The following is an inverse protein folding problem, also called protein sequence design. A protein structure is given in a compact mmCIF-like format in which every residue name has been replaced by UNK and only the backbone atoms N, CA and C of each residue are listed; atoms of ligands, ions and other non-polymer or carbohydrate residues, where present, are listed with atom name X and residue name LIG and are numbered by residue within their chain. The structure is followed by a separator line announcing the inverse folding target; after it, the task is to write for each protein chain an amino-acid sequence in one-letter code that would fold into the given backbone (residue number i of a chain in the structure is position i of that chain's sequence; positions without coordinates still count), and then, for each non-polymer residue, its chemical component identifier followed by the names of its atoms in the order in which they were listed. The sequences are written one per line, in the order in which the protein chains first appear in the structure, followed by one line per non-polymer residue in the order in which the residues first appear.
data_IF_977913968855
#
_entry.id   IF_977913968855
#
_cell.length_a   1.000
_cell.length_b   1.000
_cell.length_c   1.000
_cell.angle_alpha   90.00
_cell.angle_beta   90.00
_cell.angle_gamma   90.00
#
_symmetry.space_group_name_H-M   'P 1'
#
loop_
_entity.id
_entity.type
_entity.pdbx_description
1 polymer ?
#
# COMPACT_ATOMS: atom_id res chain seq x y z
N UNK A 1 -0.10 -19.69 -9.87
CA UNK A 1 0.13 -18.51 -10.36
C UNK A 1 0.08 -17.90 -8.66
N UNK A 2 0.75 -16.73 -8.90
CA UNK A 2 1.46 -16.01 -7.52
C UNK A 2 1.38 -14.58 -8.01
N UNK A 3 0.77 -13.72 -6.93
CA UNK A 3 0.61 -12.71 -7.26
C UNK A 3 1.16 -11.91 -5.93
N UNK A 4 1.80 -10.52 -6.64
CA UNK A 4 2.93 -9.72 -5.82
C UNK A 4 1.35 -8.15 -5.74
N UNK A 5 1.31 -7.58 -4.98
CA UNK A 5 0.44 -6.14 -4.66
C UNK A 5 1.42 -5.51 -4.24
N UNK A 6 1.73 -4.35 -4.77
CA UNK A 6 2.71 -3.37 -4.32
C UNK A 6 1.90 -1.90 -4.03
N UNK A 7 1.60 -2.03 -2.63
CA UNK A 7 0.88 -1.03 -2.53
C UNK A 7 1.66 0.62 -1.76
N UNK A 8 1.89 1.76 -2.41
CA UNK A 8 2.62 2.78 -2.10
C UNK A 8 2.31 3.33 -1.19
N UNK A 9 2.77 3.60 -0.04
CA UNK A 9 2.16 4.45 1.26
C UNK A 9 2.30 5.91 1.25
N UNK A 10 3.20 6.61 0.32
CA UNK A 10 3.22 7.65 0.70
C UNK A 10 3.48 8.62 -1.00
N UNK A 11 2.99 8.17 -2.02
CA UNK A 11 2.69 8.68 -2.97
C UNK A 11 2.55 10.08 -3.51
N UNK A 12 1.20 10.51 -2.78
CA UNK A 12 1.46 11.58 -2.13
C UNK A 12 2.65 12.54 -2.21
N UNK A 13 2.65 11.87 -0.84
CA UNK A 13 4.33 12.63 -0.23
C UNK A 13 5.42 13.07 -1.37
N UNK A 14 5.16 11.90 -2.13
CA UNK A 14 6.49 11.62 -2.86
C UNK A 14 6.57 12.79 -4.11
N UNK A 15 5.56 13.01 -4.41
CA UNK A 15 5.32 14.54 -5.31
C UNK A 15 5.57 15.79 -4.52
N UNK A 16 6.09 15.77 -3.63
CA UNK A 16 5.93 17.26 -2.44
C UNK A 16 7.35 17.10 -2.63
N UNK A 17 7.91 18.38 -3.40
CA UNK A 17 9.61 18.61 -3.74
C UNK A 17 10.13 18.78 -2.20
N UNK A 18 11.38 18.27 -2.52
CA UNK A 18 12.33 18.14 -0.98
C UNK A 18 12.84 19.44 -0.52
N UNK A 19 12.20 20.65 -1.25
CA UNK A 19 12.84 22.14 -1.24
C UNK A 19 12.89 22.60 0.01
N UNK A 20 12.43 22.22 1.12
CA UNK A 20 12.82 22.33 2.59
C UNK A 20 12.37 20.90 3.61
N UNK A 21 14.09 20.50 2.78
CA UNK A 21 13.39 18.58 3.54
C UNK A 21 13.44 18.56 4.98
N UNK A 22 14.25 19.46 6.13
CA UNK A 22 14.26 19.70 7.30
C UNK A 22 12.31 20.52 8.09
N UNK A 23 11.62 20.47 7.11
CA UNK A 23 10.45 21.15 7.54
C UNK A 23 8.95 19.95 7.77
N UNK A 24 8.54 19.80 8.44
CA UNK A 24 7.16 19.17 8.63
C UNK A 24 6.33 18.99 7.37
N UNK A 25 5.63 18.16 6.65
CA UNK A 25 5.13 17.96 5.38
C UNK A 25 3.86 17.52 5.62
N UNK A 26 2.84 18.05 4.58
CA UNK A 26 1.90 17.39 4.55
C UNK A 26 1.19 17.93 3.09
N UNK A 27 0.42 16.79 2.66
CA UNK A 27 -0.22 16.97 1.51
C UNK A 27 -2.21 17.44 1.94
N UNK A 28 -2.90 18.22 1.05
CA UNK A 28 -3.50 18.77 1.24
C UNK A 28 -4.92 18.25 0.13
N UNK A 29 -6.06 18.31 0.28
CA UNK A 29 -7.18 17.78 -0.34
C UNK A 29 -8.22 18.31 0.20
N UNK A 30 -8.91 19.64 -0.90
CA UNK A 30 -9.17 20.94 -0.16
C UNK A 30 -8.63 21.69 1.03
N UNK A 31 -9.74 21.81 2.20
CA UNK A 31 -9.19 22.22 3.47
C UNK A 31 -8.83 21.10 4.60
N UNK A 32 -8.21 19.99 4.15
CA UNK A 32 -8.10 19.24 5.01
C UNK A 32 -6.91 18.45 4.94
N UNK A 33 -6.11 18.02 5.69
CA UNK A 33 -5.04 17.23 5.47
C UNK A 33 -5.43 15.93 5.15
N UNK A 34 -4.83 15.71 3.75
CA UNK A 34 -5.13 14.00 3.13
C UNK A 34 -4.01 12.90 3.65
N UNK A 35 -2.75 13.56 3.58
CA UNK A 35 -1.79 12.61 4.29
C UNK A 35 -0.41 13.56 4.90
N UNK A 36 0.22 13.09 5.16
CA UNK A 36 1.66 13.95 6.19
C UNK A 36 2.56 13.16 6.46
N UNK A 37 4.40 13.64 6.47
CA UNK A 37 5.18 12.79 7.58
C UNK A 37 5.49 12.91 8.42
N UNK A 38 6.19 12.12 9.19
CA UNK A 38 7.05 11.56 10.33
C UNK A 38 6.76 12.55 11.08
N UNK A 39 7.92 14.16 10.80
CA UNK A 39 7.88 14.98 11.30
C UNK A 39 6.70 15.66 11.86
N UNK A 40 5.50 15.88 11.00
CA UNK A 40 4.01 16.58 11.15
C UNK A 40 3.41 15.51 11.98
N UNK A 41 3.69 14.51 11.94
CA UNK A 41 2.84 13.52 13.05
C UNK A 41 3.20 13.77 14.10
N UNK A 42 4.41 13.64 14.85
CA UNK A 42 5.27 13.90 16.05
C UNK A 42 4.76 15.54 16.60
N UNK A 43 4.30 16.66 15.68
CA UNK A 43 4.04 17.64 16.31
C UNK A 43 2.38 17.55 16.18
N UNK A 44 1.17 16.49 16.12
CA UNK A 44 0.31 16.31 16.46
C UNK A 44 -0.73 16.14 15.17
N UNK A 45 0.08 16.48 13.75
CA UNK A 45 -0.80 16.37 12.33
C UNK A 45 -1.35 14.98 12.06
N UNK A 46 -2.81 14.82 11.82
CA UNK A 46 -2.85 13.72 11.55
C UNK A 46 -3.92 14.57 10.14
N UNK A 47 -3.94 12.69 9.49
CA UNK A 47 -4.54 12.91 8.16
C UNK A 47 -6.17 13.27 8.47
N UNK A 48 -6.94 13.86 7.88
CA UNK A 48 -8.44 14.37 7.93
C UNK A 48 -8.61 15.65 9.29
N UNK A 49 -7.53 16.12 9.84
CA UNK A 49 -7.75 17.37 10.15
C UNK A 49 -8.10 18.24 9.30
N UNK A 50 -8.34 19.60 9.89
CA UNK A 50 -8.19 20.81 9.18
C UNK A 50 -7.33 21.35 8.75
N UNK A 51 -7.27 22.11 7.75
CA UNK A 51 -5.72 23.06 7.62
C UNK A 51 -5.88 23.91 9.06
N UNK A 52 -6.19 24.22 9.12
CA UNK A 52 -6.68 25.89 10.35
C UNK A 52 -6.04 24.71 11.62
N UNK A 53 -6.06 23.96 11.63
CA UNK A 53 -6.17 23.08 13.38
C UNK A 53 -4.89 22.70 12.74
N UNK A 54 -4.42 22.04 11.76
CA UNK A 54 -2.74 21.83 11.36
C UNK A 54 -1.62 22.31 11.52
N UNK A 55 -2.26 23.71 10.98
CA UNK A 55 -1.35 24.80 11.31
C UNK A 55 -0.98 25.26 12.87
N UNK A 56 -2.11 25.31 13.31
CA UNK A 56 -2.46 25.66 14.53
C UNK A 56 -1.45 24.60 15.73
N UNK A 57 -1.25 23.64 15.26
CA UNK A 57 -0.40 22.65 16.13
C UNK A 57 1.02 22.57 15.38
N UNK A 58 1.24 22.89 14.12
CA UNK A 58 2.62 22.94 13.53
C UNK A 58 2.40 24.17 12.70
N UNK A 59 2.64 25.67 13.03
CA UNK A 59 3.20 26.46 12.17
C UNK A 59 3.61 26.27 11.18
N UNK A 60 5.12 26.00 11.28
CA UNK A 60 6.05 25.85 10.24
C UNK A 60 5.38 24.37 9.00
N UNK A 61 4.33 24.14 9.41
CA UNK A 61 3.88 22.53 8.33
C UNK A 61 4.10 23.32 6.56
N UNK A 62 4.52 22.70 6.07
CA UNK A 62 4.88 23.14 5.08
C UNK A 62 3.58 21.64 3.98
N UNK A 63 2.75 22.68 3.35
CA UNK A 63 1.48 22.25 3.16
C UNK A 63 1.89 22.03 1.61
N UNK A 64 1.05 21.26 0.90
CA UNK A 64 0.99 21.07 -0.98
C UNK A 64 -0.46 20.70 -1.07
N UNK A 65 -0.90 20.91 -2.15
CA UNK A 65 -1.94 20.67 -2.84
C UNK A 65 -2.05 19.05 -3.18
N UNK A 66 -2.80 18.28 -3.03
CA UNK A 66 -2.64 17.51 -3.91
C UNK A 66 -2.35 17.29 -5.27
N UNK A 67 -1.89 16.23 -5.61
CA UNK A 67 -1.35 16.14 -7.31
C UNK A 67 -1.47 15.26 -8.11
N UNK A 68 -2.94 14.54 -8.03
CA UNK A 68 -2.99 13.21 -8.92
C UNK A 68 -2.39 12.76 -9.93
N UNK A 69 -2.22 13.68 -10.75
CA UNK A 69 -1.57 13.10 -12.34
C UNK A 69 0.47 12.93 -11.90
N UNK A 70 0.72 13.70 -10.84
CA UNK A 70 1.93 13.35 -10.75
C UNK A 70 2.40 12.51 -10.08
N UNK A 71 1.49 11.78 -8.96
CA UNK A 71 1.30 10.59 -8.31
C UNK A 71 1.09 9.38 -9.34
N UNK A 72 0.03 9.67 -10.06
CA UNK A 72 -0.27 8.58 -11.35
C UNK A 72 1.25 8.37 -12.16
N UNK A 73 1.85 9.86 -12.98
CA UNK A 73 2.96 9.56 -13.37
C UNK A 73 4.23 8.82 -12.39
N UNK A 74 4.11 8.98 -11.24
CA UNK A 74 5.19 7.98 -10.49
C UNK A 74 4.98 7.12 -10.00
N UNK A 75 3.23 5.92 -10.48
CA UNK A 75 2.96 4.95 -10.37
C UNK A 75 3.69 4.08 -11.84
N UNK A 76 3.02 5.23 -12.99
CA UNK A 76 3.17 4.69 -14.20
C UNK A 76 5.12 4.21 -14.26
N UNK A 77 5.96 5.32 -13.72
CA UNK A 77 7.56 4.92 -14.01
C UNK A 77 7.77 3.98 -12.88
N UNK A 78 6.95 3.46 -11.66
CA UNK A 78 7.14 2.45 -10.83
C UNK A 78 7.09 1.08 -11.85
N UNK A 79 5.35 1.43 -12.42
CA UNK A 79 5.09 -0.02 -13.10
C UNK A 79 6.29 -0.21 -14.31
N UNK A 80 6.93 0.84 -14.75
CA UNK A 80 7.92 0.58 -15.77
C UNK A 80 9.19 -0.27 -15.48
N UNK A 81 9.59 0.37 -14.16
CA UNK A 81 10.61 -0.03 -13.61
C UNK A 81 10.47 -1.32 -13.12
N UNK A 82 9.14 -1.93 -12.69
CA UNK A 82 8.79 -3.72 -12.28
C UNK A 82 8.93 -4.42 -13.70
N UNK A 83 8.92 -3.83 -14.82
CA UNK A 83 8.92 -4.58 -15.99
C UNK A 83 10.19 -5.61 -15.80
N UNK A 84 11.25 -5.40 -15.53
CA UNK A 84 12.59 -6.19 -15.20
C UNK A 84 12.04 -7.72 -14.51
N UNK A 85 11.42 -7.70 -13.50
CA UNK A 85 10.35 -8.68 -12.41
C UNK A 85 9.87 -9.44 -13.00
N UNK A 86 9.04 -9.14 -13.67
CA UNK A 86 7.89 -10.05 -14.66
C UNK A 86 7.54 -9.22 -15.70
N UNK A 87 7.18 -9.86 -17.24
CA UNK A 87 6.26 -9.18 -18.12
C UNK A 87 4.66 -8.51 -17.76
N UNK A 88 4.38 -9.52 -16.92
CA UNK A 88 3.25 -8.89 -16.31
C UNK A 88 2.96 -8.11 -15.67
N UNK A 89 2.98 -6.51 -15.40
CA UNK A 89 2.38 -5.28 -14.37
C UNK A 89 1.47 -5.08 -15.04
N UNK A 90 0.13 -4.67 -14.05
CA UNK A 90 -1.14 -3.83 -13.91
C UNK A 90 -0.90 -2.71 -13.11
N UNK A 91 -1.52 -1.34 -13.45
CA UNK A 91 -1.37 -1.09 -12.34
C UNK A 91 -2.90 -0.93 -11.38
N UNK A 92 -2.65 -0.39 -10.35
CA UNK A 92 -4.09 -1.17 -9.24
C UNK A 92 -4.56 0.35 -8.63
N UNK A 93 -5.21 1.21 -8.68
CA UNK A 93 -5.44 2.34 -8.24
C UNK A 93 -5.57 2.48 -6.93
N UNK A 94 -5.73 3.59 -6.13
CA UNK A 94 -5.51 5.21 -6.34
C UNK A 94 -3.92 4.90 -6.25
N UNK A 95 -3.04 3.50 -5.39
CA UNK A 95 -1.50 3.62 -5.52
C UNK A 95 -0.86 2.87 -5.33
N UNK A 96 -0.90 1.81 -6.16
CA UNK A 96 -0.49 0.24 -6.16
C UNK A 96 -0.70 -0.38 -7.60
N UNK A 97 0.56 -1.51 -7.45
CA UNK A 97 0.99 -2.19 -8.65
C UNK A 97 0.66 -4.06 -8.31
N UNK A 98 -0.32 -4.42 -9.48
CA UNK A 98 -0.34 -5.62 -9.70
C UNK A 98 0.52 -6.38 -10.48
N UNK A 99 1.54 -7.48 -9.74
CA UNK A 99 2.82 -8.24 -10.35
C UNK A 99 2.10 -9.83 -10.58
N UNK A 100 1.72 -10.29 -11.81
CA UNK A 100 2.13 -11.97 -11.80
C UNK A 100 3.43 -11.99 -11.88
N UNK A 101 3.89 -12.81 -11.07
CA UNK A 101 5.75 -13.11 -10.41
C UNK A 101 5.73 -15.14 -10.74
N UNK A 102 4.93 -15.82 -10.91
CA UNK A 102 4.38 -16.75 -11.04
C UNK A 102 5.60 -17.83 -11.73
N UNK A 103 5.71 -17.22 -13.31
CA UNK A 103 6.63 -17.62 -14.47
C UNK A 103 8.09 -16.66 -13.69
N UNK A 104 7.73 -16.25 -12.87
CA UNK A 104 9.06 -15.60 -13.04
C UNK A 104 10.58 -16.20 -11.62
N UNK A 105 9.62 -17.02 -10.75
CA UNK A 105 10.19 -17.65 -9.68
C UNK A 105 11.71 -18.62 -10.01
N UNK A 106 11.42 -19.06 -11.12
CA UNK A 106 12.44 -19.61 -11.85
C UNK A 106 13.82 -19.13 -12.33
N UNK A 107 13.82 -17.83 -12.64
CA UNK A 107 14.56 -17.37 -13.18
C UNK A 107 15.61 -16.17 -11.72
N UNK A 108 14.60 -15.74 -10.94
CA UNK A 108 15.11 -15.16 -9.97
C UNK A 108 15.38 -16.08 -8.80
N UNK A 109 15.42 -17.91 -9.12
CA UNK A 109 15.85 -18.64 -7.86
C UNK A 109 15.16 -18.85 -6.93
N UNK A 110 14.08 -18.35 -6.84
CA UNK A 110 12.61 -18.64 -5.93
C UNK A 110 12.21 -17.23 -5.58
N UNK A 111 11.07 -17.36 -4.83
CA UNK A 111 10.55 -16.27 -3.95
C UNK A 111 11.29 -15.27 -3.43
N UNK A 112 12.12 -15.61 -2.17
CA UNK A 112 12.66 -15.07 -1.54
C UNK A 112 14.06 -13.75 -2.52
N UNK A 113 14.47 -14.44 -2.92
CA UNK A 113 15.20 -13.76 -4.13
C UNK A 113 14.21 -12.72 -4.98
N UNK A 114 12.97 -12.96 -5.64
CA UNK A 114 12.40 -12.19 -6.58
C UNK A 114 11.88 -10.99 -5.37
N UNK A 115 11.59 -11.30 -3.92
CA UNK A 115 11.24 -10.40 -2.84
C UNK A 115 11.92 -9.54 -2.74
N UNK A 116 13.42 -9.84 -2.87
CA UNK A 116 14.22 -9.13 -2.84
C UNK A 116 14.72 -7.86 -3.43
N UNK A 117 14.63 -8.38 -4.63
CA UNK A 117 14.69 -7.74 -6.22
C UNK A 117 13.48 -6.75 -6.06
N UNK A 118 12.45 -6.92 -5.80
CA UNK A 118 11.30 -6.18 -5.69
C UNK A 118 11.45 -4.96 -4.98
N UNK A 119 11.74 -5.31 -3.74
CA UNK A 119 12.28 -4.14 -2.54
C UNK A 119 13.64 -3.23 -3.15
N UNK A 120 14.65 -4.19 -3.51
CA UNK A 120 15.78 -3.18 -4.50
C UNK A 120 15.08 -1.82 -5.32
N UNK A 121 13.86 -2.45 -6.37
CA UNK A 121 13.61 -1.75 -6.98
C UNK A 121 12.62 -0.81 -6.41
N UNK A 122 12.02 -0.96 -5.39
CA UNK A 122 11.22 0.35 -4.35
C UNK A 122 12.23 1.36 -3.88
N UNK A 123 13.26 1.03 -3.73
CA UNK A 123 14.42 1.43 -2.94
C UNK A 123 14.79 2.73 -4.14
N UNK A 124 15.28 1.85 -5.12
CA UNK A 124 15.53 2.65 -6.52
C UNK A 124 15.01 3.40 -6.92
N UNK A 125 13.70 3.45 -6.97
CA UNK A 125 12.30 4.41 -7.41
C UNK A 125 11.97 5.63 -5.95
N UNK A 126 12.99 5.34 -4.79
CA UNK A 126 12.49 6.47 -3.71
C UNK A 126 10.95 6.02 -3.25
N UNK A 127 10.21 4.79 -3.59
CA UNK A 127 9.07 4.45 -3.47
C UNK A 127 8.65 3.47 -2.13
N UNK A 128 8.30 4.34 -1.18
CA UNK A 128 7.88 3.31 -0.02
C UNK A 128 6.43 2.47 -0.50
N UNK A 129 6.41 1.37 -0.30
CA UNK A 129 5.07 0.24 -0.57
C UNK A 129 5.08 -0.83 0.24
N UNK A 130 3.98 -1.35 0.76
CA UNK A 130 3.38 -2.46 1.27
C UNK A 130 3.62 -3.65 0.25
N UNK A 131 3.93 -4.49 0.56
CA UNK A 131 4.27 -5.89 -0.42
C UNK A 131 3.19 -6.84 0.09
N UNK A 132 1.94 -6.99 -0.74
CA UNK A 132 1.23 -8.02 -0.50
C UNK A 132 1.36 -9.23 -1.05
N UNK A 133 1.51 -10.58 -1.27
CA UNK A 133 1.32 -11.95 -1.76
C UNK A 133 0.51 -12.88 -1.61
N UNK A 134 -0.39 -13.21 -2.88
CA UNK A 134 -1.05 -14.20 -2.76
C UNK A 134 -1.54 -14.81 -4.45
N UNK A 135 -1.62 -16.23 -4.04
CA UNK A 135 -2.37 -16.91 -5.52
C UNK A 135 -3.32 -16.03 -6.34
N UNK A 136 -4.22 -15.65 -5.93
CA UNK A 136 -4.84 -14.40 -6.60
C UNK A 136 -4.63 -13.07 -6.57
N UNK A 137 -5.18 -12.09 -7.42
CA UNK A 137 -4.53 -10.66 -7.24
C UNK A 137 -5.11 -9.60 -6.18
N UNK A 138 -6.81 -10.08 -5.92
CA UNK A 138 -7.57 -9.81 -4.96
C UNK A 138 -7.02 -10.13 -3.52
N UNK A 139 -6.55 -11.05 -3.25
CA UNK A 139 -5.78 -11.68 -2.06
C UNK A 139 -4.38 -10.86 -2.03
N UNK A 140 -4.04 -10.94 -3.14
CA UNK A 140 -2.64 -10.24 -2.63
C UNK A 140 -2.41 -8.71 -2.35
N UNK A 141 -3.89 -8.15 -3.28
CA UNK A 141 -4.28 -6.38 -2.88
C UNK A 141 -4.34 -6.53 -1.19
N UNK A 142 -5.28 -7.66 -1.16
CA UNK A 142 -5.95 -7.23 0.64
C UNK A 142 -5.04 -7.49 1.35
N UNK A 143 -4.26 -8.46 1.27
CA UNK A 143 -2.64 -8.42 2.19
C UNK A 143 -1.50 -7.19 2.27
N UNK A 144 -1.68 -6.58 0.81
CA UNK A 144 -1.04 -5.41 1.08
C UNK A 144 -1.47 -4.43 1.87
N UNK A 145 -3.17 -4.57 2.72
CA UNK A 145 -3.11 -3.87 3.54
C UNK A 145 -2.98 -4.52 5.25
N UNK A 146 -1.97 -5.06 5.16
CA UNK A 146 -1.44 -5.72 6.67
C UNK A 146 -0.10 -5.66 6.38
N UNK A 147 0.50 -6.04 7.54
CA UNK A 147 2.50 -6.01 7.43
C UNK A 147 2.65 -7.24 7.50
N UNK A 148 2.43 -8.48 7.15
CA UNK A 148 3.09 -9.51 6.69
C UNK A 148 3.68 -9.49 5.87
N UNK A 149 5.00 -9.78 5.95
CA UNK A 149 6.10 -10.49 5.21
C UNK A 149 5.39 -12.05 4.32
N UNK A 150 5.39 -12.02 2.82
CA UNK A 150 5.49 -12.97 2.51
C UNK A 150 5.36 -14.44 2.72
N UNK A 151 6.63 -14.29 3.03
CA UNK A 151 7.87 -15.42 3.57
C UNK A 151 6.67 -16.08 5.18
N UNK A 152 6.07 -15.64 5.80
CA UNK A 152 5.92 -16.19 6.90
C UNK A 152 4.00 -17.11 6.40
N UNK A 153 4.15 -17.30 5.12
CA UNK A 153 2.77 -18.51 4.68
C UNK A 153 3.22 -18.88 3.24
N UNK A 154 4.53 -17.95 2.58
CA UNK A 154 4.66 -19.12 1.35
C UNK A 154 5.98 -19.65 1.53
N UNK A 155 5.94 -20.81 0.41
CA UNK A 155 7.39 -21.34 0.42
C UNK A 155 8.51 -20.28 -0.03
N UNK A 156 9.42 -20.12 0.23
CA UNK A 156 10.50 -19.01 -0.07
C UNK A 156 11.10 -19.59 -1.50
N UNK A 157 11.31 -20.65 -2.12
CA UNK A 157 11.41 -21.07 -3.56
C UNK A 157 10.40 -20.92 -4.20
N UNK A 158 9.68 -21.81 -4.40
CA UNK A 158 8.66 -22.27 -4.84
C UNK A 158 7.14 -21.10 -5.03
N UNK A 159 7.16 -20.42 -3.87
CA UNK A 159 6.34 -19.41 -3.08
C UNK A 159 4.88 -20.13 -3.33
N UNK A 160 4.81 -21.44 -3.20
CA UNK A 160 3.70 -22.13 -3.00
C UNK A 160 2.86 -21.81 -1.41
N UNK A 161 1.35 -22.33 -1.06
CA UNK A 161 1.19 -21.84 0.39
C UNK A 161 1.34 -23.12 1.06
N UNK A 162 2.07 -22.89 1.85
CA UNK A 162 2.81 -23.67 3.11
C UNK A 162 2.09 -23.79 4.71
N UNK A 163 1.47 -22.36 4.36
CA UNK A 163 0.49 -22.29 5.98
C UNK A 163 -0.59 -21.96 5.92
N UNK A 164 -1.50 -22.48 5.15
CA UNK A 164 -3.23 -21.95 4.56
C UNK A 164 -3.58 -21.12 5.76
N UNK A 165 -3.98 -21.86 7.00
CA UNK A 165 -4.54 -21.40 8.08
C UNK A 165 -3.86 -19.96 8.60
N UNK A 166 -2.47 -19.77 8.38
CA UNK A 166 -1.67 -18.44 8.66
C UNK A 166 -1.98 -17.26 7.62
N UNK A 167 -2.58 -17.84 6.37
CA UNK A 167 -2.70 -17.19 5.36
C UNK A 167 -3.96 -16.57 5.63
N UNK A 168 -4.81 -17.53 5.73
CA UNK A 168 -6.13 -17.39 6.33
C UNK A 168 -6.87 -16.28 7.52
N UNK A 169 -5.86 -16.25 8.40
CA UNK A 169 -5.44 -15.92 10.03
C UNK A 169 -5.17 -14.16 9.31
N UNK A 170 -4.30 -14.02 8.54
CA UNK A 170 -4.02 -12.45 8.12
C UNK A 170 -5.51 -12.25 7.31
N UNK A 171 -5.83 -12.63 6.57
CA UNK A 171 -6.99 -11.83 5.95
C UNK A 171 -8.06 -11.72 6.30
N UNK A 172 -8.27 -13.07 7.56
CA UNK A 172 -9.41 -12.09 8.56
C UNK A 172 -9.50 -10.87 9.49
N UNK A 173 -8.09 -10.88 9.88
CA UNK A 173 -7.71 -9.78 10.55
C UNK A 173 -7.26 -8.35 10.10
N UNK A 174 -7.80 -8.39 8.11
CA UNK A 174 -7.68 -7.33 8.11
C UNK A 174 -9.15 -6.43 8.22
N UNK A 175 -9.13 -4.69 8.52
CA UNK A 175 -9.70 -3.60 9.00
C UNK A 175 -10.93 -3.76 7.71
N UNK A 176 -12.19 -3.49 7.62
CA UNK A 176 -12.70 -3.27 6.69
C UNK A 176 -12.63 -2.61 5.43
N UNK A 177 -12.04 -1.58 6.11
CA UNK A 177 -11.63 -0.49 5.29
C UNK A 177 -10.17 -1.06 4.19
N UNK A 178 -9.68 -2.16 4.34
CA UNK A 178 -9.08 -3.06 3.27
C UNK A 178 -10.06 -3.65 1.88
N UNK A 179 -11.39 -3.76 1.84
CA UNK A 179 -11.86 -4.38 1.08
C UNK A 179 -12.42 -3.16 0.03
N UNK A 180 -11.92 -3.69 -0.87
CA UNK A 180 -12.06 -2.93 -2.55
C UNK A 180 -13.40 -2.96 -2.66
N UNK A 181 -14.32 -2.07 -2.03
CA UNK A 181 -15.79 -1.39 -2.16
C UNK A 181 -16.11 -0.16 -1.94
N UNK A 182 -17.58 -0.20 -2.13
CA UNK A 182 -18.02 1.73 -2.03
C UNK A 182 -17.84 2.11 -0.94
N UNK A 183 -17.05 3.14 0.03
CA UNK A 183 -17.31 3.66 1.40
C UNK A 183 -18.34 3.62 1.76
N UNK A 184 -20.14 4.02 1.00
CA UNK A 184 -21.19 3.59 1.63
C UNK A 184 -21.03 2.11 2.10
N UNK A 185 -20.81 1.15 1.82
CA UNK A 185 -20.68 0.09 2.02
C UNK A 185 -20.00 -0.44 2.94
N UNK A 186 -18.57 -0.19 2.94
CA UNK A 186 -18.05 -0.46 4.07
C UNK A 186 -18.38 0.46 5.85
N UNK A 187 -19.49 1.93 5.47
CA UNK A 187 -19.87 2.43 6.34
C UNK A 187 -21.66 1.49 6.73
N UNK A 188 -22.21 1.11 5.56
CA UNK A 188 -23.11 -0.26 6.28
C UNK A 188 -22.61 -1.07 7.08
N UNK A 189 -21.33 -1.46 6.52
CA UNK A 189 -20.96 -2.67 7.48
C UNK A 189 -20.35 -2.52 8.66
N UNK A 190 -19.99 -1.53 9.01
CA UNK A 190 -19.31 -1.24 10.11
C UNK A 190 -20.13 -0.62 11.01
N UNK A 191 -22.00 -0.07 10.90
CA UNK A 191 -22.38 0.24 11.50
C UNK A 191 -23.08 -1.05 11.88
N UNK A 192 -23.45 -2.43 11.40
CA UNK A 192 -23.82 -3.52 12.64
C UNK A 192 -22.71 -4.21 12.89
N UNK A 193 -21.18 -3.63 13.49
CA UNK A 193 -20.84 -3.65 14.43
C UNK A 193 -19.62 -4.59 13.47
N UNK A 194 -19.32 -4.34 12.60
CA UNK A 194 -18.37 -5.36 12.13
C UNK A 194 -17.36 -4.33 11.69
N UNK A 195 -16.22 -4.93 11.91
CA UNK A 195 -14.61 -4.18 12.23
C UNK A 195 -13.82 -5.20 11.51
N UNK A 196 -13.71 -5.81 10.67
CA UNK A 196 -12.52 -6.77 10.10
C UNK A 196 -13.85 -7.79 9.00
N UNK A 197 -12.28 -8.59 8.06
CA UNK A 197 -12.77 -8.90 6.60
C UNK A 197 -13.29 -10.39 7.19
N UNK A 198 -12.69 -11.16 7.94
CA UNK A 198 -13.02 -12.57 8.77
C UNK A 198 -14.48 -12.25 9.07
N UNK A 199 -14.70 -11.29 9.76
CA UNK A 199 -16.43 -10.90 10.14
C UNK A 199 -17.72 -10.91 8.91
N UNK A 200 -17.05 -10.63 7.80
CA UNK A 200 -17.81 -10.66 6.87
C UNK A 200 -18.30 -11.97 6.32
N UNK A 201 -17.04 -12.47 6.38
CA UNK A 201 -17.28 -14.02 5.69
C UNK A 201 -17.65 -15.26 6.67
N UNK A 202 -17.85 -14.46 7.49
CA UNK A 202 -18.79 -15.39 8.79
C UNK A 202 -20.09 -15.24 8.59
N UNK A 203 -21.06 -13.86 7.97
CA UNK A 203 -22.38 -13.92 7.44
C UNK A 203 -22.80 -15.15 7.03
N UNK A 204 -24.10 -15.36 7.65
CA UNK A 204 -24.55 -16.48 6.05
C UNK A 204 -25.26 -16.29 4.65
#
# INVERSE_FOLDING_TARGET
MLWLCLRCTDLALATVDAAAPDLPRAVAEGQRVYCHDQAAAERGVAAGMTLATALALCPELAVRPRAPVREQAILEALAHACHHLTPKVTLCPPAGLLLEIGGSLKLFGGLAALLAAVRDTLRLQQVHAVIGAAPTPAAAQLLSHGDADPLAYLDAHSGALTRPRAFSRRLHALPLAALDCAPELIEKLARTGLRRVGEVLQLP
#
